data_IF_009981116641
#
_entry.id   IF_009981116641
#
_cell.length_a   1.000
_cell.length_b   1.000
_cell.length_c   1.000
_cell.angle_alpha   90.00
_cell.angle_beta   90.00
_cell.angle_gamma   90.00
#
_symmetry.space_group_name_H-M   'P 1'
#
loop_
_entity.id
_entity.type
_entity.pdbx_description
1 polymer ?
#
# COMPACT_ATOMS: atom_id res chain seq x y z
N UNK A 1 38.51 -39.61 87.84
CA UNK A 1 38.27 -39.26 86.05
C UNK A 1 36.80 -40.19 85.70
N UNK A 2 36.12 -39.15 84.73
CA UNK A 2 34.59 -39.49 84.21
C UNK A 2 35.48 -40.21 82.76
N UNK A 3 34.59 -41.62 82.57
CA UNK A 3 34.98 -42.01 81.07
C UNK A 3 34.28 -41.91 80.02
N UNK A 4 34.40 -41.09 79.26
CA UNK A 4 33.33 -40.97 78.06
C UNK A 4 33.12 -41.90 77.46
N UNK A 5 31.57 -42.23 76.81
CA UNK A 5 31.56 -43.24 76.14
C UNK A 5 31.92 -43.13 75.22
N UNK A 6 32.71 -44.20 74.63
CA UNK A 6 32.84 -44.52 72.72
C UNK A 6 32.03 -44.45 72.18
N UNK A 7 31.60 -43.66 71.21
CA UNK A 7 30.38 -43.78 70.39
C UNK A 7 30.70 -44.97 69.48
N UNK A 8 29.99 -45.63 69.42
CA UNK A 8 30.73 -46.52 68.20
C UNK A 8 29.80 -46.23 66.73
N UNK A 9 30.70 -45.55 65.62
CA UNK A 9 29.98 -44.91 64.96
C UNK A 9 29.58 -46.17 63.76
N UNK A 10 27.75 -46.17 64.04
CA UNK A 10 27.21 -47.43 62.87
C UNK A 10 27.15 -47.13 61.44
N UNK A 11 27.56 -47.57 61.02
CA UNK A 11 27.44 -47.39 58.89
C UNK A 11 26.01 -47.57 58.50
N UNK A 12 24.89 -47.45 59.41
CA UNK A 12 23.84 -47.08 59.33
C UNK A 12 23.38 -46.09 59.34
N UNK A 13 24.15 -44.86 59.99
CA UNK A 13 24.03 -43.04 60.08
C UNK A 13 24.60 -42.39 58.99
N UNK A 14 25.84 -42.98 58.06
CA UNK A 14 26.42 -42.28 56.98
C UNK A 14 24.97 -42.71 55.82
N UNK A 15 24.42 -43.71 55.61
CA UNK A 15 23.25 -43.65 55.01
C UNK A 15 22.37 -42.85 55.02
N UNK A 16 22.28 -42.83 56.30
CA UNK A 16 21.13 -41.31 56.13
C UNK A 16 21.58 -40.06 55.72
N UNK A 17 22.61 -39.73 56.14
CA UNK A 17 22.96 -38.38 55.78
C UNK A 17 23.43 -38.54 53.85
N UNK A 18 23.26 -39.80 53.56
CA UNK A 18 23.26 -39.97 51.84
C UNK A 18 22.14 -39.44 51.24
N UNK A 19 20.80 -40.18 51.94
CA UNK A 19 19.44 -40.24 51.90
C UNK A 19 19.34 -38.41 51.47
N UNK A 20 19.77 -37.69 52.33
CA UNK A 20 18.91 -36.17 52.18
C UNK A 20 19.23 -35.69 51.09
N UNK A 21 20.78 -35.74 50.69
CA UNK A 21 21.65 -35.23 49.25
C UNK A 21 20.94 -36.17 48.35
N UNK A 22 20.72 -37.39 48.13
CA UNK A 22 19.88 -37.77 47.36
C UNK A 22 18.46 -37.55 46.50
N UNK A 23 17.50 -36.49 48.07
CA UNK A 23 16.06 -36.42 47.94
C UNK A 23 16.39 -35.35 47.07
N UNK A 24 17.61 -33.98 47.87
CA UNK A 24 17.44 -32.72 47.36
C UNK A 24 17.85 -32.92 45.86
N UNK A 25 18.74 -33.18 45.46
CA UNK A 25 19.31 -33.69 44.07
C UNK A 25 17.87 -34.07 42.89
N UNK A 26 17.39 -34.68 43.75
CA UNK A 26 16.09 -35.16 42.56
C UNK A 26 15.01 -34.11 42.50
N UNK A 27 14.75 -33.50 43.91
CA UNK A 27 14.30 -32.49 43.80
C UNK A 27 14.65 -31.09 42.70
N UNK A 28 15.61 -31.11 43.16
CA UNK A 28 16.13 -30.18 41.79
C UNK A 28 16.05 -30.51 40.63
N UNK A 29 16.08 -31.51 40.41
CA UNK A 29 16.16 -31.81 38.96
C UNK A 29 14.65 -32.05 38.07
N UNK A 30 13.68 -32.43 38.97
CA UNK A 30 12.29 -32.14 38.58
C UNK A 30 11.62 -30.73 38.65
N UNK A 31 12.03 -30.00 39.52
CA UNK A 31 11.41 -28.45 39.27
C UNK A 31 11.70 -28.09 38.23
N UNK A 32 13.15 -28.22 37.61
CA UNK A 32 14.19 -27.82 36.15
C UNK A 32 13.12 -28.63 35.15
N UNK A 33 12.76 -29.56 35.27
CA UNK A 33 11.94 -30.10 34.18
C UNK A 33 10.65 -29.71 34.03
N UNK A 34 10.07 -29.24 34.97
CA UNK A 34 8.22 -28.56 35.09
C UNK A 34 8.56 -27.45 34.54
N UNK A 35 9.91 -26.42 34.73
CA UNK A 35 9.96 -25.23 34.20
C UNK A 35 10.20 -24.97 32.71
N UNK A 36 10.96 -25.99 32.05
CA UNK A 36 11.32 -26.26 30.67
C UNK A 36 9.98 -25.89 29.87
N UNK A 37 8.98 -26.27 30.01
CA UNK A 37 7.86 -26.21 28.82
C UNK A 37 7.42 -24.89 29.04
N UNK A 38 7.12 -24.33 30.83
CA UNK A 38 6.78 -23.30 31.08
C UNK A 38 7.63 -22.24 29.97
N UNK A 39 8.73 -22.19 29.76
CA UNK A 39 9.96 -21.30 29.44
C UNK A 39 9.53 -21.12 27.25
N UNK A 40 9.14 -22.53 27.14
CA UNK A 40 9.14 -22.68 26.02
C UNK A 40 7.44 -22.20 25.23
N UNK A 41 6.81 -22.32 25.94
CA UNK A 41 5.29 -22.02 26.12
C UNK A 41 5.35 -20.30 26.16
N UNK A 42 6.27 -19.38 26.80
CA UNK A 42 6.36 -17.94 27.23
C UNK A 42 7.23 -17.47 25.57
N UNK A 43 8.01 -18.24 25.41
CA UNK A 43 8.80 -17.86 24.22
C UNK A 43 7.68 -17.56 23.45
N UNK A 44 7.00 -18.73 22.90
CA UNK A 44 5.89 -19.00 21.90
C UNK A 44 4.94 -17.88 21.67
N UNK A 45 4.18 -17.52 22.93
CA UNK A 45 3.76 -16.43 23.20
C UNK A 45 4.43 -15.31 22.84
N UNK A 46 5.38 -14.65 23.30
CA UNK A 46 5.98 -13.76 22.70
C UNK A 46 6.27 -13.37 21.21
N UNK A 47 6.81 -13.76 20.97
CA UNK A 47 7.03 -14.48 19.18
C UNK A 47 5.37 -14.03 18.61
N UNK A 48 4.51 -14.63 18.83
CA UNK A 48 3.53 -14.51 18.58
C UNK A 48 2.70 -13.08 18.78
N UNK A 49 2.98 -12.44 20.13
CA UNK A 49 2.33 -11.15 20.68
C UNK A 49 3.83 -10.01 19.01
N UNK A 50 4.86 -10.59 19.07
CA UNK A 50 5.65 -9.55 18.42
C UNK A 50 4.92 -9.62 16.88
N UNK A 51 4.86 -10.63 16.55
CA UNK A 51 3.74 -11.03 14.99
C UNK A 51 2.83 -10.30 14.55
N UNK A 52 2.17 -10.23 15.79
CA UNK A 52 0.52 -9.53 15.87
C UNK A 52 0.78 -8.13 15.71
N UNK A 53 2.04 -7.64 16.60
CA UNK A 53 2.42 -6.15 16.67
C UNK A 53 2.60 -5.50 14.85
N UNK A 54 3.68 -6.73 14.17
CA UNK A 54 4.11 -6.57 13.08
C UNK A 54 2.88 -6.46 12.38
N UNK A 55 1.73 -7.26 12.16
CA UNK A 55 1.06 -7.43 11.66
C UNK A 55 -0.12 -6.19 11.79
N UNK A 56 -0.22 -5.53 12.74
CA UNK A 56 -0.93 -4.61 13.17
C UNK A 56 -0.49 -3.24 12.65
N UNK A 57 0.64 -3.33 12.74
CA UNK A 57 1.63 -1.43 12.28
C UNK A 57 1.38 -1.98 10.92
N UNK A 58 1.55 -2.97 10.23
CA UNK A 58 1.60 -2.98 8.79
C UNK A 58 0.39 -3.16 8.02
N UNK A 59 -1.08 -3.19 8.78
CA UNK A 59 -2.46 -2.92 8.59
C UNK A 59 -2.74 -1.58 8.73
N UNK A 60 -2.20 -1.17 9.65
CA UNK A 60 -2.63 0.45 9.77
C UNK A 60 -1.91 1.37 9.19
N UNK A 61 -0.92 1.27 8.64
CA UNK A 61 0.30 1.62 7.15
C UNK A 61 -0.29 1.47 5.82
N UNK A 62 -0.83 0.32 5.82
CA UNK A 62 -1.30 0.21 4.00
C UNK A 62 -2.90 0.67 4.70
N UNK A 63 -3.37 0.72 5.55
CA UNK A 63 -4.75 1.68 5.61
C UNK A 63 -4.70 3.44 5.41
N UNK A 64 -3.31 3.22 5.70
CA UNK A 64 -2.93 5.39 5.60
C UNK A 64 -2.78 5.69 3.98
N UNK A 65 -2.27 4.63 3.56
CA UNK A 65 -1.73 4.60 2.30
C UNK A 65 -3.12 4.81 1.34
N UNK A 66 -3.16 5.66 0.58
CA UNK A 66 -4.56 6.41 -0.57
C UNK A 66 -4.42 4.97 -1.52
N UNK A 67 -5.94 4.54 -2.04
CA UNK A 67 -6.03 3.51 -2.44
C UNK A 67 -5.30 3.17 -4.00
N UNK A 68 -5.47 4.30 -4.52
CA UNK A 68 -4.70 4.94 -5.82
C UNK A 68 -3.18 5.53 -6.21
N UNK A 69 -2.33 4.92 -5.04
CA UNK A 69 -0.93 5.63 -4.83
C UNK A 69 -0.20 4.85 -6.44
N UNK A 70 0.79 5.43 -7.14
CA UNK A 70 1.49 5.06 -7.65
C UNK A 70 2.63 4.18 -7.14
N UNK A 71 2.79 2.82 -7.33
CA UNK A 71 3.34 1.51 -6.27
C UNK A 71 4.81 1.97 -7.47
N UNK A 72 5.94 2.46 -8.36
CA UNK A 72 6.65 2.42 -8.74
C UNK A 72 7.02 3.95 -8.52
N UNK A 73 6.65 4.89 -7.97
CA UNK A 73 7.29 6.59 -7.27
C UNK A 73 7.47 7.32 -8.66
N UNK A 74 6.64 6.83 -10.14
CA UNK A 74 6.95 7.37 -11.35
C UNK A 74 5.63 8.53 -11.33
N UNK A 75 4.62 8.64 -10.32
CA UNK A 75 3.81 9.65 -10.48
C UNK A 75 4.21 10.65 -9.07
N UNK A 76 4.29 11.97 -8.76
CA UNK A 76 4.26 12.42 -8.11
C UNK A 76 3.54 12.19 -6.78
N UNK A 77 3.23 12.52 -5.41
CA UNK A 77 2.12 12.34 -4.93
C UNK A 77 1.38 13.60 -4.99
N UNK A 78 -0.13 13.45 -5.37
CA UNK A 78 -0.70 14.86 -5.76
C UNK A 78 -1.91 14.17 -5.09
N UNK A 79 -2.84 15.46 -4.76
CA UNK A 79 -3.83 15.58 -4.19
C UNK A 79 -5.18 14.68 -5.30
N UNK A 80 -5.79 13.65 -4.62
CA UNK A 80 -6.72 13.04 -5.03
C UNK A 80 -7.74 12.60 -4.22
N UNK A 81 -9.06 12.90 -5.61
CA UNK A 81 -10.44 13.24 -4.53
C UNK A 81 -11.13 11.65 -5.71
N UNK A 82 -11.59 11.18 -5.02
CA UNK A 82 -12.49 10.34 -5.94
C UNK A 82 -13.67 10.86 -6.84
N UNK A 83 -14.05 10.70 -7.57
CA UNK A 83 -14.97 10.74 -8.87
C UNK A 83 -15.53 9.57 -9.51
N UNK A 84 -17.09 9.99 -8.82
CA UNK A 84 -17.91 8.93 -9.89
C UNK A 84 -18.37 9.13 -11.36
N UNK A 85 -17.57 8.22 -11.94
CA UNK A 85 -18.16 8.39 -13.74
C UNK A 85 -19.64 8.46 -13.83
N UNK A 86 -20.16 9.06 -14.32
CA UNK A 86 -21.64 8.89 -14.74
C UNK A 86 -22.13 9.03 -16.55
N UNK A 87 -22.03 8.28 -17.20
CA UNK A 87 -22.34 8.24 -18.45
C UNK A 87 -23.09 8.99 -18.66
N UNK A 88 -22.27 10.30 -19.76
CA UNK A 88 -23.01 11.72 -20.09
C UNK A 88 -23.61 10.83 -21.49
N UNK A 89 -24.96 11.27 -21.73
CA UNK A 89 -26.04 10.91 -23.05
C UNK A 89 -24.69 11.56 -24.17
N UNK A 90 -24.63 12.74 -24.15
CA UNK A 90 -23.61 13.83 -25.00
C UNK A 90 -22.88 12.95 -25.48
N UNK A 91 -21.91 12.42 -24.48
CA UNK A 91 -20.38 11.73 -24.97
C UNK A 91 -20.92 10.60 -25.64
N UNK A 92 -21.79 10.10 -26.04
CA UNK A 92 -22.45 9.04 -27.10
C UNK A 92 -23.35 9.04 -28.30
N UNK A 93 -22.80 8.55 -29.34
CA UNK A 93 -23.53 9.00 -30.68
C UNK A 93 -24.03 7.64 -30.60
N UNK A 94 -25.40 8.10 -31.83
CA UNK A 94 -26.33 7.23 -31.55
C UNK A 94 -26.11 6.66 -33.36
N UNK A 95 -24.54 7.39 -34.01
CA UNK A 95 -23.86 6.43 -34.89
C UNK A 95 -25.36 6.53 -36.11
N UNK A 96 -26.70 6.98 -36.16
CA UNK A 96 -27.78 6.67 -37.18
C UNK A 96 -27.99 8.26 -37.52
N UNK A 97 -27.64 9.10 -37.21
CA UNK A 97 -27.68 10.72 -38.07
C UNK A 97 -26.50 11.24 -37.97
N UNK A 98 -25.99 12.07 -39.22
CA UNK A 98 -24.80 12.86 -39.47
C UNK A 98 -25.17 13.96 -38.20
N UNK A 99 -26.22 14.55 -37.81
CA UNK A 99 -26.53 15.54 -36.74
C UNK A 99 -26.05 14.72 -35.77
N UNK A 100 -26.32 13.19 -35.33
CA UNK A 100 -25.89 13.21 -33.86
C UNK A 100 -24.24 12.50 -33.83
N UNK A 101 -23.42 12.19 -34.92
CA UNK A 101 -22.23 12.38 -35.09
C UNK A 101 -21.47 13.65 -34.77
N UNK A 102 -22.16 14.92 -35.39
CA UNK A 102 -21.47 16.19 -35.15
C UNK A 102 -21.65 17.21 -33.80
N UNK A 103 -22.61 16.70 -33.20
CA UNK A 103 -23.17 16.93 -32.19
C UNK A 103 -22.55 16.39 -30.74
N UNK A 104 -22.28 15.20 -31.18
CA UNK A 104 -20.75 14.23 -30.14
C UNK A 104 -19.83 14.67 -30.31
N UNK A 105 -19.09 15.25 -31.12
CA UNK A 105 -18.04 15.75 -32.00
C UNK A 105 -17.60 16.72 -31.36
N UNK A 106 -18.43 17.79 -31.46
CA UNK A 106 -18.65 19.07 -31.08
C UNK A 106 -18.71 18.77 -29.30
N UNK A 107 -19.28 18.19 -28.53
CA UNK A 107 -18.92 17.98 -27.60
C UNK A 107 -17.79 17.15 -26.84
N UNK A 108 -16.83 16.74 -27.67
CA UNK A 108 -15.96 15.92 -27.10
C UNK A 108 -14.95 17.15 -27.51
N UNK A 109 -15.30 17.84 -28.48
CA UNK A 109 -14.17 18.82 -28.79
C UNK A 109 -14.46 19.80 -27.31
N UNK A 110 -15.31 19.68 -27.26
CA UNK A 110 -15.69 20.97 -25.27
C UNK A 110 -14.36 20.57 -24.20
N UNK A 111 -14.47 19.05 -24.70
CA UNK A 111 -13.52 18.56 -22.97
C UNK A 111 -12.01 18.89 -23.54
N UNK A 112 -11.26 18.82 -25.38
CA UNK A 112 -10.21 19.15 -25.18
C UNK A 112 -9.11 20.47 -24.67
N UNK A 113 -8.45 20.43 -23.88
CA UNK A 113 -7.82 21.64 -22.96
C UNK A 113 -7.30 22.32 -24.22
N UNK A 114 -7.51 23.50 -23.95
CA UNK A 114 -6.39 24.68 -25.13
C UNK A 114 -4.94 24.40 -24.70
N UNK A 115 -4.32 24.65 -26.12
CA UNK A 115 -3.10 24.54 -25.81
C UNK A 115 -2.37 23.18 -27.03
N UNK A 116 -3.65 22.91 -27.58
CA UNK A 116 -3.08 21.41 -28.61
C UNK A 116 -2.56 20.83 -27.46
N UNK A 117 -2.50 20.00 -26.17
CA UNK A 117 -2.48 19.30 -25.27
C UNK A 117 -0.79 19.69 -24.48
N UNK A 118 -0.57 21.43 -24.72
CA UNK A 118 0.56 21.92 -23.72
C UNK A 118 -0.20 22.83 -22.94
N UNK A 119 0.42 22.90 -21.69
CA UNK A 119 -0.07 23.93 -20.91
C UNK A 119 1.80 24.97 -20.87
N UNK A 120 1.30 26.18 -20.72
CA UNK A 120 2.63 26.80 -20.34
C UNK A 120 2.43 27.22 -18.50
N UNK A 121 3.34 26.89 -17.72
CA UNK A 121 3.47 26.84 -16.79
C UNK A 121 4.65 28.00 -16.13
N UNK A 122 4.27 29.17 -15.28
CA UNK A 122 5.14 29.63 -15.18
C UNK A 122 5.62 29.26 -13.80
N UNK A 123 7.00 30.15 -13.66
CA UNK A 123 7.50 29.71 -12.02
C UNK A 123 7.87 27.82 -12.37
N UNK A 124 8.18 27.81 -13.04
CA UNK A 124 8.41 25.90 -12.45
C UNK A 124 9.34 25.50 -11.33
N UNK A 125 9.98 26.54 -10.85
CA UNK A 125 10.91 26.41 -9.67
C UNK A 125 10.40 26.59 -8.54
N UNK A 126 8.92 27.21 -8.63
CA UNK A 126 8.31 27.32 -7.53
C UNK A 126 7.72 26.33 -7.19
N UNK A 127 7.48 25.28 -8.35
CA UNK A 127 6.60 24.12 -8.38
C UNK A 127 6.67 23.31 -6.86
N UNK A 128 5.77 23.07 -6.07
CA UNK A 128 6.17 21.86 -4.93
C UNK A 128 6.00 20.76 -5.49
N UNK A 129 5.88 20.30 -6.86
CA UNK A 129 5.91 18.86 -7.20
C UNK A 129 6.97 18.80 -8.11
N UNK A 130 7.75 17.69 -8.22
CA UNK A 130 9.25 17.16 -9.19
C UNK A 130 8.48 17.05 -10.68
N UNK A 131 8.08 17.77 -11.18
CA UNK A 131 8.11 17.67 -12.36
C UNK A 131 9.38 17.07 -13.59
N UNK A 132 9.02 16.72 -14.43
CA UNK A 132 10.25 16.53 -15.79
C UNK A 132 10.72 17.52 -16.10
N UNK A 133 11.77 18.06 -17.23
CA UNK A 133 12.19 19.21 -17.07
C UNK A 133 10.90 19.73 -18.22
N UNK A 134 10.91 21.13 -18.11
CA UNK A 134 9.24 21.65 -19.03
C UNK A 134 10.43 21.57 -20.63
N UNK A 135 9.41 21.87 -21.37
CA UNK A 135 9.95 21.71 -22.88
C UNK A 135 9.90 23.30 -22.82
N UNK A 136 11.15 24.05 -23.06
CA UNK A 136 11.43 25.30 -23.50
C UNK A 136 10.95 25.93 -25.19
N UNK A 137 9.67 26.26 -25.16
CA UNK A 137 9.28 26.93 -26.40
C UNK A 137 8.49 28.22 -26.53
N UNK A 138 8.58 29.11 -27.63
CA UNK A 138 8.55 30.24 -27.32
C UNK A 138 8.57 31.18 -26.24
N UNK A 139 9.72 31.17 -25.65
CA UNK A 139 10.18 32.11 -23.88
C UNK A 139 8.88 31.22 -23.06
N UNK A 140 8.77 30.01 -23.21
CA UNK A 140 7.93 29.29 -22.27
C UNK A 140 8.28 27.91 -21.93
N UNK A 141 7.98 27.51 -20.71
CA UNK A 141 8.11 26.46 -19.98
C UNK A 141 6.64 25.68 -20.35
N UNK A 142 7.16 24.67 -21.43
CA UNK A 142 5.39 24.40 -21.66
C UNK A 142 5.26 22.77 -20.81
N UNK A 143 4.61 22.01 -20.37
CA UNK A 143 4.41 20.54 -20.26
C UNK A 143 3.00 19.87 -20.71
N UNK A 144 3.16 18.80 -21.36
CA UNK A 144 2.46 18.25 -22.32
C UNK A 144 1.37 17.15 -21.55
N UNK A 145 -0.19 17.54 -21.61
CA UNK A 145 -0.83 17.02 -20.73
C UNK A 145 -1.00 15.38 -21.51
N UNK A 146 -1.09 14.71 -20.72
CA UNK A 146 -1.02 13.28 -21.03
C UNK A 146 -2.49 12.81 -21.51
N UNK A 147 -3.94 12.98 -20.93
CA UNK A 147 -5.14 12.89 -21.54
C UNK A 147 -5.34 13.54 -22.92
N UNK A 148 -4.60 14.64 -23.10
CA UNK A 148 -5.17 14.86 -24.77
C UNK A 148 -4.51 13.78 -26.19
N UNK A 149 -4.08 13.03 -25.85
CA UNK A 149 -3.43 12.20 -26.46
C UNK A 149 -4.50 10.90 -26.37
N UNK A 150 -5.19 10.52 -25.26
CA UNK A 150 -6.60 9.49 -25.83
C UNK A 150 -7.67 10.70 -26.45
N UNK A 151 -7.64 11.71 -25.51
CA UNK A 151 -8.85 12.62 -26.05
C UNK A 151 -8.84 13.10 -27.99
N UNK A 152 -7.71 13.10 -28.65
CA UNK A 152 -7.83 13.41 -29.60
C UNK A 152 -7.83 12.08 -30.63
N UNK A 153 -7.16 10.91 -30.24
CA UNK A 153 -7.54 9.80 -30.86
C UNK A 153 -8.94 9.17 -31.12
N UNK A 154 -10.03 9.67 -30.03
CA UNK A 154 -11.18 9.35 -29.91
C UNK A 154 -12.03 10.38 -31.24
N UNK A 155 -11.00 11.37 -30.97
CA UNK A 155 -11.82 12.51 -31.90
C UNK A 155 -11.78 12.22 -33.64
N UNK A 156 -10.40 11.65 -33.43
CA UNK A 156 -10.37 10.95 -34.43
C UNK A 156 -10.79 9.80 -35.82
N UNK A 157 -11.11 8.67 -34.34
CA UNK A 157 -11.93 7.89 -34.81
C UNK A 157 -13.34 7.88 -34.84
N UNK A 158 -13.76 8.87 -34.14
CA UNK A 158 -15.65 9.49 -34.95
C UNK A 158 -15.56 9.82 -36.02
N UNK A 159 -14.19 11.07 -36.77
CA UNK A 159 -14.14 10.94 -38.19
C UNK A 159 -13.81 9.68 -39.09
N UNK A 160 -13.69 8.55 -38.94
CA UNK A 160 -13.34 7.24 -39.78
C UNK A 160 -14.62 7.14 -39.02
N UNK A 161 -15.45 7.14 -39.72
CA UNK A 161 -16.73 5.69 -39.68
C UNK A 161 -16.13 4.04 -39.99
N UNK A 162 -16.04 3.80 -38.46
CA UNK A 162 -16.60 2.23 -38.55
C UNK A 162 -17.80 1.24 -38.28
N UNK A 163 -18.22 1.31 -39.53
CA UNK A 163 -19.82 0.27 -39.09
C UNK A 163 -19.25 -0.92 -37.97
N UNK A 164 -19.29 -0.84 -36.82
CA UNK A 164 -18.42 -2.14 -35.91
C UNK A 164 -19.19 -2.05 -34.83
N UNK A 165 -20.13 -2.85 -34.37
CA UNK A 165 -21.24 -2.57 -32.75
C UNK A 165 -19.97 -2.89 -31.67
N UNK A 166 -18.90 -3.30 -31.69
CA UNK A 166 -18.41 -3.56 -30.15
C UNK A 166 -17.02 -2.54 -29.93
N UNK A 167 -16.74 -1.70 -29.54
CA UNK A 167 -16.16 -1.36 -28.63
C UNK A 167 -17.28 -0.80 -27.61
N UNK A 168 -17.18 -0.84 -26.24
CA UNK A 168 -17.37 -0.01 -25.29
C UNK A 168 -16.10 0.39 -24.59
N UNK A 169 -15.22 1.72 -24.57
CA UNK A 169 -13.83 2.00 -24.43
C UNK A 169 -14.38 2.10 -22.81
N UNK A 170 -14.80 1.23 -21.25
CA UNK A 170 -14.70 2.15 -20.39
C UNK A 170 -13.28 2.87 -19.93
N UNK A 171 -13.51 4.16 -20.40
CA UNK A 171 -12.35 5.16 -20.01
C UNK A 171 -12.21 5.76 -19.14
N UNK A 172 -11.27 5.77 -18.06
CA UNK A 172 -11.20 5.89 -16.76
C UNK A 172 -10.37 7.37 -16.88
N UNK A 173 -10.93 8.73 -16.95
CA UNK A 173 -10.31 9.60 -16.87
C UNK A 173 -9.85 9.95 -15.54
N UNK A 174 -8.69 10.69 -15.35
CA UNK A 174 -8.20 11.23 -14.21
C UNK A 174 -8.31 12.62 -14.63
N UNK A 175 -9.30 13.33 -14.34
CA UNK A 175 -9.33 14.64 -14.15
C UNK A 175 -8.71 15.33 -12.78
N UNK A 176 -7.55 16.20 -12.72
CA UNK A 176 -7.62 17.24 -11.86
C UNK A 176 -7.20 18.73 -12.57
N UNK A 177 -8.19 19.32 -12.21
CA UNK A 177 -8.34 20.89 -13.02
C UNK A 177 -8.70 21.41 -12.08
N UNK A 178 -7.89 22.08 -11.32
CA UNK A 178 -8.33 22.89 -10.10
C UNK A 178 -8.29 23.92 -10.74
N UNK A 179 -9.48 24.48 -10.79
CA UNK A 179 -9.71 25.60 -11.33
C UNK A 179 -9.46 27.28 -10.02
N UNK A 180 -8.41 27.76 -10.34
CA UNK A 180 -7.78 28.99 -9.92
C UNK A 180 -8.36 30.17 -10.90
#
# INVERSE_FOLDING_TARGET
>A
MSVKPEYDHRESDELLLKRDHYIDQMNRSRRWACLRPLIYVGVVVVVGFVEIIVFLVYLVETSRQPPLRDLNGLVPDFPTHQVLFRLDPMAVSDHRTESSKSATKENWLSYMPRGNGFIAVNHTEQLEYVLSPPIEKFGKNLYAVAVFHQMHCLVRESSLSLSTPTLRPNILFYFVIERH
#
